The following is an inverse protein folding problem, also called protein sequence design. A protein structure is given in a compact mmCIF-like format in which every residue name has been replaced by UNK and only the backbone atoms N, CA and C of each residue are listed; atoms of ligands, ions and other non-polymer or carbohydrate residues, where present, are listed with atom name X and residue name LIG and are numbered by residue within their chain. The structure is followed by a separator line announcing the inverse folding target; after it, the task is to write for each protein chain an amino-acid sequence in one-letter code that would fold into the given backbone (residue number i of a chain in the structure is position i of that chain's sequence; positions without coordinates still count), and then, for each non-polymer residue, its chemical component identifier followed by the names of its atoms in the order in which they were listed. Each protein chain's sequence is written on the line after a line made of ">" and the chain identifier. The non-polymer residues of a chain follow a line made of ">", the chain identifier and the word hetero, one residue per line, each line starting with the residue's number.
data_IF_962634485115
#
_entry.id   IF_962634485115
#
_cell.length_a   1.000
_cell.length_b   1.000
_cell.length_c   1.000
_cell.angle_alpha   90.00
_cell.angle_beta   90.00
_cell.angle_gamma   90.00
#
_symmetry.space_group_name_H-M   'P 1'
#
loop_
_entity.id
_entity.type
_entity.pdbx_description
1 polymer ?
#
# COMPACT_ATOMS: atom_id res chain seq x y z
N UNK A 1 -4.82 9.76 -24.65
CA UNK A 1 -5.29 10.94 -25.50
C UNK A 1 -6.16 10.99 -25.88
N UNK A 2 -7.80 11.33 -25.80
CA UNK A 2 -8.84 11.52 -26.46
C UNK A 2 -8.87 11.78 -28.12
N UNK A 3 -9.89 10.98 -28.84
CA UNK A 3 -10.00 11.12 -30.22
C UNK A 3 -10.89 12.50 -30.18
N UNK A 4 -9.87 13.45 -31.35
CA UNK A 4 -11.49 14.53 -31.60
C UNK A 4 -12.65 14.12 -32.10
N UNK A 5 -13.78 14.99 -31.27
CA UNK A 5 -14.77 14.37 -31.34
C UNK A 5 -15.30 13.51 -31.18
N UNK A 6 -14.96 12.73 -30.04
CA UNK A 6 -15.35 11.64 -29.26
C UNK A 6 -16.35 12.27 -27.79
N UNK A 7 -16.92 11.50 -27.92
CA UNK A 7 -18.44 11.91 -27.10
C UNK A 7 -18.15 10.39 -25.52
N UNK A 8 -18.90 11.32 -24.63
CA UNK A 8 -19.30 10.37 -23.52
C UNK A 8 -19.77 9.59 -23.71
N UNK A 9 -19.63 8.48 -23.13
CA UNK A 9 -20.42 7.01 -23.66
C UNK A 9 -21.81 7.06 -23.21
N UNK A 10 -21.82 8.04 -21.85
CA UNK A 10 -23.00 7.91 -21.26
C UNK A 10 -23.77 9.38 -21.48
N UNK A 11 -23.55 10.14 -21.98
CA UNK A 11 -23.73 11.48 -22.93
C UNK A 11 -23.34 11.63 -23.88
N UNK A 12 -24.09 11.15 -25.21
CA UNK A 12 -24.02 11.28 -26.59
C UNK A 12 -23.68 12.62 -27.04
N UNK A 13 -24.44 13.73 -26.38
CA UNK A 13 -24.26 14.89 -26.54
C UNK A 13 -23.13 15.79 -26.32
N UNK A 14 -22.22 15.29 -25.02
CA UNK A 14 -21.40 16.06 -24.16
C UNK A 14 -20.04 15.49 -25.04
N UNK A 15 -18.83 16.31 -25.58
CA UNK A 15 -17.39 15.94 -25.42
C UNK A 15 -16.77 15.33 -24.45
N UNK A 16 -16.18 14.39 -24.74
CA UNK A 16 -15.25 13.64 -23.89
C UNK A 16 -13.90 14.30 -23.85
N UNK A 17 -13.50 14.81 -22.60
CA UNK A 17 -12.65 15.14 -21.91
C UNK A 17 -11.32 14.54 -22.09
N UNK A 18 -11.57 13.16 -21.33
CA UNK A 18 -10.72 12.39 -21.19
C UNK A 18 -10.92 10.77 -21.22
N UNK A 19 -10.27 9.56 -21.03
CA UNK A 19 -10.73 8.24 -21.21
C UNK A 19 -10.61 7.41 -20.08
N UNK A 20 -11.94 6.83 -19.78
CA UNK A 20 -11.44 5.91 -18.35
C UNK A 20 -10.28 4.99 -18.71
N UNK A 21 -9.55 5.32 -17.02
CA UNK A 21 -7.98 4.49 -17.22
C UNK A 21 -8.37 3.05 -16.99
N UNK A 22 -9.27 2.72 -16.94
CA UNK A 22 -10.00 0.58 -16.38
C UNK A 22 -10.27 0.45 -17.12
N UNK A 23 -11.81 1.07 -18.21
CA UNK A 23 -12.51 0.38 -19.20
C UNK A 23 -12.28 1.14 -20.60
N UNK A 24 -11.41 2.04 -20.65
CA UNK A 24 -11.39 3.10 -21.47
C UNK A 24 -12.01 3.35 -22.00
N UNK A 25 -13.48 3.96 -21.58
CA UNK A 25 -14.42 4.47 -22.15
C UNK A 25 -14.27 5.82 -22.05
N UNK A 26 -14.83 6.76 -23.02
CA UNK A 26 -14.82 8.24 -23.33
C UNK A 26 -15.57 9.23 -21.96
N UNK A 27 -14.86 9.94 -21.28
CA UNK A 27 -15.85 10.42 -19.93
C UNK A 27 -15.83 12.15 -20.72
N UNK A 28 -17.17 12.64 -20.31
CA UNK A 28 -16.68 14.26 -19.97
C UNK A 28 -16.24 15.02 -19.24
N UNK A 29 -16.17 16.16 -18.97
CA UNK A 29 -15.98 16.79 -17.46
C UNK A 29 -16.88 16.84 -16.31
N UNK A 30 -18.22 16.42 -16.63
CA UNK A 30 -19.18 15.91 -15.65
C UNK A 30 -19.32 13.97 -15.15
N UNK A 31 -18.44 13.77 -15.90
CA UNK A 31 -18.73 12.60 -15.49
C UNK A 31 -17.58 11.32 -14.58
N UNK A 32 -16.16 12.48 -15.11
CA UNK A 32 -14.97 11.93 -14.76
C UNK A 32 -14.84 11.95 -13.29
N UNK A 33 -14.17 11.13 -12.52
CA UNK A 33 -13.63 10.81 -11.58
C UNK A 33 -12.37 10.99 -11.87
N UNK A 34 -11.57 11.77 -10.71
CA UNK A 34 -10.20 11.65 -10.53
C UNK A 34 -9.77 11.25 -9.37
N UNK A 35 -8.89 10.38 -9.83
CA UNK A 35 -8.10 10.05 -8.39
C UNK A 35 -6.79 9.80 -8.66
N UNK A 36 -5.61 10.88 -7.62
CA UNK A 36 -4.46 11.18 -7.92
C UNK A 36 -4.27 11.52 -9.61
N UNK A 37 -3.89 10.41 -10.05
CA UNK A 37 -3.25 10.77 -11.52
C UNK A 37 -4.62 9.90 -12.78
N UNK A 38 -5.28 9.43 -12.53
CA UNK A 38 -6.13 8.73 -13.48
C UNK A 38 -7.17 9.12 -13.13
N UNK A 39 -7.95 9.09 -14.13
CA UNK A 39 -9.35 9.58 -14.90
C UNK A 39 -10.37 8.11 -14.77
N UNK A 40 -11.63 8.57 -14.15
CA UNK A 40 -12.43 7.04 -14.09
C UNK A 40 -13.77 7.43 -14.77
N UNK A 41 -14.64 6.71 -15.03
CA UNK A 41 -16.15 6.98 -15.07
C UNK A 41 -17.19 5.93 -14.12
N UNK A 42 -18.14 6.58 -13.51
CA UNK A 42 -18.73 7.21 -12.39
C UNK A 42 -18.70 5.03 -11.74
N UNK A 43 -18.91 4.24 -13.23
CA UNK A 43 -19.30 2.79 -12.43
C UNK A 43 -17.90 2.07 -12.35
N UNK A 44 -16.64 2.73 -13.09
CA UNK A 44 -15.33 2.40 -12.63
C UNK A 44 -14.80 2.84 -11.56
N UNK A 45 -15.19 4.15 -10.99
CA UNK A 45 -14.75 4.52 -9.71
C UNK A 45 -15.12 3.96 -8.44
N UNK A 46 -16.89 4.01 -8.74
CA UNK A 46 -17.62 2.82 -7.68
C UNK A 46 -16.73 1.65 -7.51
N UNK A 47 -16.38 1.09 -8.55
CA UNK A 47 -15.38 -0.20 -8.81
C UNK A 47 -14.19 -0.27 -8.21
N UNK A 48 -13.46 0.61 -8.41
CA UNK A 48 -11.79 1.13 -7.97
C UNK A 48 -11.52 1.15 -6.57
N UNK A 49 -12.82 1.52 -6.13
CA UNK A 49 -13.32 1.36 -4.44
C UNK A 49 -11.72 2.38 -4.37
N UNK A 50 -12.53 3.76 -3.43
CA UNK A 50 -11.17 4.53 -3.40
C UNK A 50 -10.15 4.52 -2.17
N UNK A 51 -9.02 4.55 -2.46
CA UNK A 51 -7.86 3.91 -2.32
C UNK A 51 -8.04 4.59 -0.69
N UNK A 52 -8.32 4.05 0.76
CA UNK A 52 -9.00 4.89 1.83
C UNK A 52 -6.90 4.84 2.37
N UNK A 53 -7.11 6.17 2.32
CA UNK A 53 -5.33 6.51 2.93
C UNK A 53 -4.84 5.78 4.09
N UNK A 54 -4.05 5.37 4.13
CA UNK A 54 -3.10 4.44 4.63
C UNK A 54 -3.12 5.31 6.32
N UNK A 55 -3.35 4.78 7.20
CA UNK A 55 -3.23 5.12 8.82
C UNK A 55 -2.04 5.51 8.80
N UNK A 56 -2.06 6.43 10.03
CA UNK A 56 -0.65 6.79 10.39
C UNK A 56 0.31 5.67 11.52
N UNK A 57 -0.49 4.81 11.47
CA UNK A 57 0.10 3.92 12.78
C UNK A 57 0.29 2.77 11.80
N UNK A 58 0.22 2.90 10.00
CA UNK A 58 0.72 1.86 9.18
C UNK A 58 1.94 2.32 8.64
N UNK A 59 2.30 3.60 8.37
CA UNK A 59 3.56 4.67 8.07
C UNK A 59 4.64 4.48 9.23
N UNK A 60 4.42 4.39 9.84
CA UNK A 60 5.11 4.41 11.70
C UNK A 60 5.74 2.77 11.35
N UNK A 61 4.46 2.18 11.56
CA UNK A 61 5.05 0.59 11.61
C UNK A 61 6.34 0.01 10.22
N UNK A 62 6.14 0.38 9.06
CA UNK A 62 6.89 0.73 7.65
C UNK A 62 8.34 1.57 8.11
N UNK A 63 8.18 3.08 8.73
CA UNK A 63 9.33 3.47 8.86
C UNK A 63 10.38 2.81 10.25
N UNK A 64 9.42 2.41 11.21
CA UNK A 64 10.19 1.34 11.93
C UNK A 64 10.71 0.25 11.41
N UNK A 65 10.46 -0.49 10.37
CA UNK A 65 11.42 -1.78 9.91
C UNK A 65 12.00 -1.44 9.12
N UNK A 66 11.80 0.06 8.36
CA UNK A 66 13.36 0.56 7.69
C UNK A 66 14.09 1.11 8.65
N UNK A 67 13.86 1.36 9.61
CA UNK A 67 15.28 2.16 10.63
C UNK A 67 15.94 0.95 11.77
N UNK A 68 15.29 0.15 11.43
CA UNK A 68 15.47 -1.77 12.03
C UNK A 68 16.89 -1.92 11.21
N UNK A 69 16.20 -2.05 9.88
CA UNK A 69 17.44 -2.22 8.79
C UNK A 69 18.46 -1.52 9.34
N UNK A 70 18.65 -0.37 9.57
CA UNK A 70 19.76 0.40 9.93
C UNK A 70 20.45 0.63 11.21
N UNK A 71 20.62 -0.28 11.79
CA UNK A 71 21.74 -0.70 12.79
C UNK A 71 20.60 -0.82 14.39
N UNK A 72 19.40 -1.23 14.06
CA UNK A 72 18.78 -0.80 15.64
C UNK A 72 18.07 -2.08 15.65
N UNK A 73 18.88 -3.29 16.21
CA UNK A 73 18.47 -4.40 15.94
C UNK A 73 17.39 -5.09 16.59
N UNK A 74 17.05 -4.34 17.96
CA UNK A 74 15.77 -5.20 19.05
C UNK A 74 14.26 -4.08 18.43
N UNK A 75 14.55 -3.17 17.43
CA UNK A 75 13.01 -2.72 16.40
C UNK A 75 12.40 -3.60 15.71
N UNK A 76 13.36 -4.72 15.18
CA UNK A 76 12.58 -5.43 14.33
C UNK A 76 11.42 -6.25 14.48
N UNK A 77 11.55 -6.63 15.52
CA UNK A 77 10.27 -7.43 16.55
C UNK A 77 8.87 -6.56 16.49
N UNK A 78 9.15 -5.25 17.42
CA UNK A 78 8.40 -4.01 17.45
C UNK A 78 7.48 -4.23 16.32
N UNK A 79 7.89 -3.51 15.15
CA UNK A 79 7.79 -3.55 14.08
C UNK A 79 6.19 -4.54 13.39
N UNK A 80 7.32 -5.80 13.69
CA UNK A 80 6.40 -7.30 13.24
C UNK A 80 4.81 -6.78 14.09
N UNK A 81 5.14 -6.86 15.26
CA UNK A 81 4.11 -6.79 16.39
C UNK A 81 3.06 -5.39 15.84
N UNK A 82 3.07 -4.41 16.10
CA UNK A 82 2.68 -3.53 15.73
C UNK A 82 1.72 -3.48 14.10
N UNK A 83 2.54 -4.16 13.60
CA UNK A 83 1.96 -4.92 12.27
C UNK A 83 0.76 -5.56 12.47
N UNK A 84 0.90 -6.48 12.99
CA UNK A 84 0.04 -7.06 13.30
C UNK A 84 -1.93 -6.84 14.33
N UNK A 85 -1.25 -5.70 14.79
CA UNK A 85 -1.78 -4.53 15.87
C UNK A 85 -2.86 -4.21 14.79
N UNK A 86 -2.10 -3.50 13.95
CA UNK A 86 -3.04 -2.59 12.87
C UNK A 86 -3.74 -3.57 11.58
N UNK A 87 -2.93 -4.84 11.70
CA UNK A 87 -4.19 -5.62 10.88
C UNK A 87 -5.41 -6.12 11.71
N UNK A 88 -4.99 -5.88 13.11
CA UNK A 88 -6.27 -6.43 13.68
C UNK A 88 -7.29 -5.27 13.78
N UNK A 89 -6.74 -3.87 13.95
CA UNK A 89 -7.75 -3.09 14.08
C UNK A 89 -8.49 -2.75 12.56
N UNK A 90 -7.87 -3.35 11.69
CA UNK A 90 -8.62 -2.90 9.82
C UNK A 90 -9.90 -3.78 10.20
N UNK A 91 -9.43 -5.66 10.92
CA UNK A 91 -10.73 -6.20 10.50
C UNK A 91 -11.60 -5.54 11.32
N UNK A 92 -11.34 -5.42 12.63
CA UNK A 92 -12.64 -4.44 13.81
C UNK A 92 -13.36 -3.17 13.16
N UNK A 93 -12.49 -2.62 12.04
CA UNK A 93 -13.54 -1.87 11.40
C UNK A 93 -12.76 0.05 12.39
N UNK A 94 -11.88 -0.23 12.98
CA UNK A 94 -11.25 0.70 13.82
C UNK A 94 -10.10 1.69 13.12
N UNK A 95 -9.66 0.74 11.72
CA UNK A 95 -8.49 1.63 11.01
C UNK A 95 -9.25 1.69 9.60
N UNK A 96 -8.47 2.59 8.92
CA UNK A 96 -8.88 2.60 7.20
C UNK A 96 -8.20 0.98 6.39
N UNK A 97 -9.31 0.93 5.59
CA UNK A 97 -8.89 -0.59 4.94
C UNK A 97 -7.39 -0.27 3.67
N UNK A 98 -7.13 0.30 3.36
CA UNK A 98 -6.32 1.03 2.80
C UNK A 98 -4.95 0.15 2.94
N UNK A 99 -4.63 0.72 4.17
CA UNK A 99 -3.41 0.25 5.48
C UNK A 99 -3.44 -1.26 5.12
N UNK A 100 -4.23 -2.22 4.43
CA UNK A 100 -3.97 -3.46 5.00
C UNK A 100 -2.70 -4.17 3.60
N UNK A 101 -2.64 -3.95 2.52
CA UNK A 101 -1.74 -4.14 2.08
C UNK A 101 -0.16 -3.68 2.79
N UNK A 102 -0.02 -2.60 3.17
CA UNK A 102 0.81 -2.48 3.85
C UNK A 102 1.04 -2.81 5.12
N UNK A 103 0.43 -3.04 5.94
CA UNK A 103 -0.10 -3.86 7.01
C UNK A 103 0.90 -5.14 6.76
N UNK A 104 0.58 -6.22 5.98
CA UNK A 104 1.01 -7.33 5.65
C UNK A 104 2.59 -7.00 5.13
N UNK A 105 3.28 -5.96 3.95
CA UNK A 105 4.05 -5.75 4.18
C UNK A 105 5.32 -5.59 5.00
N UNK A 106 4.37 -4.76 5.93
CA UNK A 106 5.45 -4.35 7.30
C UNK A 106 5.43 -6.12 8.26
N UNK A 107 4.73 -6.71 8.00
CA UNK A 107 4.89 -7.59 9.02
C UNK A 107 6.24 -9.07 8.04
N UNK A 108 6.18 -8.95 6.86
CA UNK A 108 6.51 -9.52 6.29
C UNK A 108 7.94 -9.10 6.22
N UNK A 109 8.18 -8.08 5.99
CA UNK A 109 9.62 -7.68 6.07
C UNK A 109 10.41 -7.80 7.63
N UNK A 110 9.58 -7.40 8.59
CA UNK A 110 9.77 -7.56 9.89
C UNK A 110 10.19 -8.58 10.20
N UNK A 111 9.50 -10.08 9.82
CA UNK A 111 10.23 -11.42 10.22
C UNK A 111 11.45 -11.96 9.61
N UNK A 112 11.13 -11.53 8.16
CA UNK A 112 12.47 -11.85 7.44
C UNK A 112 13.90 -10.96 8.20
N UNK A 113 14.04 -9.45 8.17
CA UNK A 113 14.89 -9.09 8.74
C UNK A 113 15.04 -9.62 10.07
N UNK A 114 13.97 -10.02 11.02
CA UNK A 114 14.66 -10.66 11.90
C UNK A 114 14.93 -11.81 11.98
N UNK A 115 14.79 -12.89 11.04
CA UNK A 115 15.27 -14.36 10.84
C UNK A 115 16.54 -14.01 10.84
N UNK A 116 17.05 -13.01 8.95
CA UNK A 116 18.15 -13.07 8.82
C UNK A 116 19.26 -12.24 9.37
N UNK A 117 19.06 -11.47 10.59
CA UNK A 117 19.78 -10.63 11.57
C UNK A 117 19.89 -12.08 12.83
N UNK A 118 19.05 -12.57 13.10
CA UNK A 118 19.26 -13.82 14.43
C UNK A 118 20.20 -14.90 13.81
N UNK A 119 20.34 -14.79 12.66
CA UNK A 119 21.26 -16.24 11.65
C UNK A 119 22.43 -15.97 12.04
N UNK A 120 22.48 -14.68 11.79
CA UNK A 120 23.94 -13.50 11.33
C UNK A 120 24.75 -13.94 12.97
N UNK A 121 23.66 -13.69 13.82
CA UNK A 121 24.49 -13.46 15.32
C UNK A 121 24.59 -14.88 15.85
N UNK A 122 23.46 -16.13 15.57
CA UNK A 122 24.27 -17.37 15.71
C UNK A 122 25.52 -17.68 15.24
N UNK A 123 25.73 -17.58 13.84
CA UNK A 123 26.81 -17.43 13.46
C UNK A 123 28.13 -16.63 13.01
N UNK A 124 27.99 -15.63 14.05
CA UNK A 124 29.24 -15.33 14.77
C UNK A 124 29.66 -15.70 15.96
N UNK A 125 28.58 -15.83 16.60
CA UNK A 125 28.78 -16.84 18.15
C UNK A 125 29.46 -17.93 18.24
N UNK A 126 28.63 -18.99 17.13
CA UNK A 126 29.67 -20.24 16.49
C UNK A 126 31.12 -20.37 16.04
N UNK A 127 31.26 -19.29 15.37
CA UNK A 127 32.56 -18.85 14.47
C UNK A 127 33.53 -18.52 16.05
N UNK A 128 33.33 -17.68 16.72
CA UNK A 128 33.99 -17.10 17.72
C UNK A 128 34.06 -18.34 18.98
N UNK A 129 33.19 -19.23 19.39
CA UNK A 129 32.94 -19.84 20.08
C UNK A 129 34.19 -21.33 19.48
N UNK A 130 34.19 -21.44 18.07
CA UNK A 130 35.27 -22.09 17.54
C UNK A 130 36.49 -21.59 17.14
N UNK A 131 36.47 -20.64 17.49
CA UNK A 131 37.88 -19.74 17.49
C UNK A 131 38.81 -19.69 19.14
N UNK A 132 37.91 -20.40 20.14
CA UNK A 132 38.86 -20.24 21.56
C UNK A 132 38.74 -21.56 21.76
#
# INVERSE_FOLDING_TARGET
>A
MVAEGAKCAAHPLREAVDTCARCGSYVCSGCMEVEEWDTFCPDCYARVGKKAPASSMATTALVLAILAMSGCFPLAPIGAILGHVELAKIERGESLPGGRNLAKGAIWVGWLTTAGTALIVIFIMALGISLF
#
